data_IF_598083859043
#
_entry.id   IF_598083859043
#
_cell.length_a   1.000
_cell.length_b   1.000
_cell.length_c   1.000
_cell.angle_alpha   90.00
_cell.angle_beta   90.00
_cell.angle_gamma   90.00
#
_symmetry.space_group_name_H-M   'P 1'
#
loop_
_entity.id
_entity.type
_entity.pdbx_description
1 polymer ?
#
# COMPACT_ATOMS: atom_id res chain seq x y z
N UNK A 1 -8.87 24.43 -26.09
CA UNK A 1 -8.45 23.57 -26.61
C UNK A 1 -8.27 22.13 -25.52
N UNK A 2 -7.39 22.42 -24.32
CA UNK A 2 -7.62 21.75 -23.06
C UNK A 2 -8.65 21.03 -22.51
N UNK A 3 -9.76 21.83 -22.87
CA UNK A 3 -10.68 21.80 -21.95
C UNK A 3 -11.56 20.23 -22.77
N UNK A 4 -11.30 20.60 -23.93
CA UNK A 4 -12.16 19.53 -25.08
C UNK A 4 -11.40 18.52 -24.64
N UNK A 5 -10.10 18.42 -25.18
CA UNK A 5 -9.43 17.10 -24.76
C UNK A 5 -9.41 15.95 -23.36
N UNK A 6 -9.67 16.94 -22.43
CA UNK A 6 -10.06 16.73 -21.20
C UNK A 6 -11.38 15.88 -21.07
N UNK A 7 -12.35 16.67 -22.19
CA UNK A 7 -13.99 16.23 -22.06
C UNK A 7 -14.16 14.88 -22.80
N UNK A 8 -12.85 14.48 -23.38
CA UNK A 8 -12.84 13.14 -23.97
C UNK A 8 -12.07 11.96 -23.51
N UNK A 9 -12.01 12.48 -22.70
CA UNK A 9 -11.15 11.44 -21.24
C UNK A 9 -9.55 10.97 -21.60
N UNK A 10 -9.27 12.07 -22.17
CA UNK A 10 -7.41 12.62 -21.99
C UNK A 10 -6.65 12.61 -21.12
N UNK A 11 -5.76 11.56 -20.70
CA UNK A 11 -5.17 11.94 -19.67
C UNK A 11 -4.46 13.07 -19.32
N UNK A 12 -3.91 13.61 -18.37
CA UNK A 12 -3.28 15.19 -18.18
C UNK A 12 -2.03 15.19 -18.93
N UNK A 13 -1.11 14.10 -19.56
CA UNK A 13 0.06 13.89 -19.78
C UNK A 13 0.32 13.79 -21.21
N UNK A 14 -0.74 13.12 -21.43
CA UNK A 14 -1.39 12.97 -22.99
C UNK A 14 -1.84 14.57 -24.23
N UNK A 15 -2.42 15.00 -23.15
CA UNK A 15 -2.46 16.62 -23.30
C UNK A 15 -1.25 17.82 -23.13
N UNK A 16 -0.41 17.58 -21.96
CA UNK A 16 0.48 17.55 -23.02
C UNK A 16 1.34 17.51 -23.69
N UNK A 17 1.46 16.18 -23.97
CA UNK A 17 2.73 15.68 -25.20
C UNK A 17 2.01 16.48 -26.70
N UNK A 18 0.56 17.03 -26.53
CA UNK A 18 -0.22 16.93 -27.87
C UNK A 18 -0.63 18.30 -28.27
N UNK A 19 -0.47 19.22 -26.95
CA UNK A 19 -0.30 20.66 -26.82
C UNK A 19 0.55 21.45 -26.51
N UNK A 20 2.01 20.81 -26.22
CA UNK A 20 3.23 21.61 -26.12
C UNK A 20 3.29 23.02 -24.92
N UNK A 21 1.74 22.58 -23.86
CA UNK A 21 1.59 23.20 -22.60
C UNK A 21 2.21 22.20 -21.54
N UNK A 22 2.79 23.00 -20.27
CA UNK A 22 3.50 22.69 -19.51
C UNK A 22 2.42 21.72 -18.61
N UNK A 23 2.42 20.25 -17.98
CA UNK A 23 1.13 19.85 -16.84
C UNK A 23 0.74 20.64 -16.31
N UNK A 24 1.65 21.45 -15.34
CA UNK A 24 0.82 22.54 -13.92
C UNK A 24 -0.48 23.16 -15.05
N UNK A 25 0.24 23.79 -16.13
CA UNK A 25 -0.95 24.63 -16.98
C UNK A 25 -2.13 24.40 -17.68
N UNK A 26 -1.95 22.61 -17.86
CA UNK A 26 -3.06 21.95 -18.27
C UNK A 26 -3.82 21.52 -16.85
N UNK A 27 -3.32 21.17 -16.00
CA UNK A 27 -3.91 20.75 -14.41
C UNK A 27 -4.42 22.17 -14.42
N UNK A 28 -4.33 23.52 -14.43
CA UNK A 28 -4.45 24.91 -13.44
C UNK A 28 -5.85 25.17 -14.41
N UNK A 29 -5.44 25.29 -15.85
CA UNK A 29 -6.88 25.28 -16.82
C UNK A 29 -8.08 24.24 -16.37
N UNK A 30 -7.86 23.26 -16.52
CA UNK A 30 -8.52 21.63 -16.22
C UNK A 30 -9.64 22.13 -15.12
N UNK A 31 -8.83 22.50 -13.56
CA UNK A 31 -9.86 23.55 -12.67
C UNK A 31 -9.92 24.32 -12.43
N UNK A 32 -9.69 25.09 -13.51
CA UNK A 32 -10.98 26.36 -13.97
C UNK A 32 -11.87 26.11 -14.08
N UNK A 33 -11.69 25.14 -14.83
CA UNK A 33 -12.55 24.84 -16.32
C UNK A 33 -13.86 23.45 -15.20
N UNK A 34 -13.44 22.91 -13.77
CA UNK A 34 -14.61 21.78 -13.12
C UNK A 34 -14.21 20.96 -13.49
N UNK A 35 -13.11 20.43 -14.39
CA UNK A 35 -12.75 19.23 -14.49
C UNK A 35 -11.14 18.90 -14.12
N UNK A 36 -11.85 17.39 -13.34
CA UNK A 36 -10.28 16.80 -12.47
C UNK A 36 -9.86 15.82 -13.36
N UNK A 37 -8.92 15.77 -13.34
CA UNK A 37 -7.87 14.69 -13.70
C UNK A 37 -8.06 13.42 -12.48
N UNK A 38 -8.68 12.02 -12.76
CA UNK A 38 -8.68 11.23 -12.07
C UNK A 38 -6.98 10.54 -11.88
N UNK A 39 -6.42 10.84 -10.18
CA UNK A 39 -4.86 10.38 -9.76
C UNK A 39 -4.90 8.97 -9.50
N UNK A 40 -5.80 8.59 -8.97
CA UNK A 40 -6.25 7.11 -8.46
C UNK A 40 -4.85 6.34 -9.08
N UNK A 41 -4.67 5.74 -10.32
CA UNK A 41 -4.26 5.02 -10.93
C UNK A 41 -2.45 5.09 -10.57
N UNK A 42 -1.90 6.74 -11.10
CA UNK A 42 -1.21 6.79 -10.49
C UNK A 42 -0.69 7.13 -9.07
N UNK A 43 -1.75 6.98 -8.10
CA UNK A 43 -1.38 6.81 -6.76
C UNK A 43 -1.12 5.39 -6.29
N UNK A 44 -1.69 4.60 -7.07
CA UNK A 44 -2.13 3.18 -6.39
C UNK A 44 -0.41 2.67 -7.35
N UNK A 45 -0.05 3.02 -8.27
CA UNK A 45 1.65 2.59 -8.90
C UNK A 45 2.31 3.19 -8.09
N UNK A 46 2.12 4.28 -7.85
CA UNK A 46 3.29 4.84 -6.87
C UNK A 46 3.36 3.76 -5.56
N UNK A 47 2.32 3.77 -4.85
CA UNK A 47 2.44 3.00 -3.61
C UNK A 47 2.69 1.49 -3.85
N UNK A 48 2.69 0.65 -4.97
CA UNK A 48 3.16 -0.26 -5.51
C UNK A 48 5.11 0.01 -5.55
N UNK A 49 5.00 1.11 -6.25
CA UNK A 49 6.44 1.32 -6.28
C UNK A 49 7.62 1.44 -4.99
N UNK A 50 6.67 2.43 -4.13
CA UNK A 50 7.22 2.33 -2.30
C UNK A 50 7.50 1.01 -1.90
N UNK A 51 6.61 0.16 -2.13
CA UNK A 51 6.37 -1.35 -1.61
C UNK A 51 7.18 -1.92 -1.99
N UNK A 52 7.78 -2.25 -3.66
CA UNK A 52 8.73 -2.56 -3.77
C UNK A 52 10.18 -2.11 -3.44
N UNK A 53 10.43 -1.05 -3.50
CA UNK A 53 11.07 -0.55 -2.78
C UNK A 53 11.97 -0.53 -1.35
N UNK A 54 10.89 -0.64 -0.82
CA UNK A 54 10.99 -0.92 0.77
C UNK A 54 10.94 -2.87 0.66
N UNK A 55 10.96 -3.40 -0.16
CA UNK A 55 11.10 -4.99 -0.12
C UNK A 55 12.52 -5.39 -0.59
N UNK A 56 12.64 -4.54 -1.98
CA UNK A 56 14.73 -4.79 -2.19
C UNK A 56 15.73 -4.13 -0.65
N UNK A 57 15.07 -2.95 -0.56
CA UNK A 57 15.78 -2.34 1.18
C UNK A 57 16.04 -2.97 2.03
N UNK A 58 14.52 -4.04 2.33
CA UNK A 58 14.88 -4.62 3.32
C UNK A 58 15.92 -5.90 2.76
N UNK A 59 15.70 -6.29 1.68
CA UNK A 59 16.53 -7.67 1.05
C UNK A 59 17.96 -7.29 1.35
N UNK A 60 18.18 -6.12 0.97
CA UNK A 60 19.76 -5.69 0.92
C UNK A 60 20.20 -5.55 2.64
N UNK A 61 19.62 -4.98 3.35
CA UNK A 61 19.48 -5.24 5.29
C UNK A 61 19.99 -6.65 5.38
N UNK A 62 18.98 -7.47 4.80
CA UNK A 62 19.17 -9.03 4.92
C UNK A 62 20.72 -9.53 4.60
N UNK A 63 21.07 -9.08 3.42
CA UNK A 63 22.52 -9.27 2.97
C UNK A 63 23.26 -8.92 3.46
N UNK A 64 23.45 -7.88 4.00
CA UNK A 64 24.21 -6.78 4.84
C UNK A 64 24.70 -7.14 6.58
N UNK A 65 23.59 -7.96 6.91
CA UNK A 65 23.64 -9.19 8.32
C UNK A 65 24.41 -10.62 7.79
N UNK A 66 24.27 -11.41 6.79
CA UNK A 66 25.22 -12.07 5.94
C UNK A 66 26.69 -11.60 6.40
N UNK A 67 26.67 -10.31 5.59
CA UNK A 67 28.40 -9.63 5.94
C UNK A 67 29.23 -10.08 6.85
N UNK A 68 27.78 -8.80 7.88
CA UNK A 68 28.27 -8.78 9.12
C UNK A 68 28.80 -10.27 10.11
N UNK A 69 28.33 -11.04 9.56
CA UNK A 69 28.12 -12.80 10.44
C UNK A 69 29.87 -12.69 9.49
N UNK A 70 29.87 -12.70 8.45
CA UNK A 70 31.40 -13.34 7.53
C UNK A 70 32.43 -12.49 8.13
N UNK A 71 32.72 -11.06 7.95
CA UNK A 71 33.29 -10.39 8.74
C UNK A 71 33.65 -10.37 10.59
N UNK A 72 32.89 -11.01 11.14
CA UNK A 72 32.93 -11.70 12.35
C UNK A 72 33.60 -13.22 12.59
N UNK A 73 33.15 -13.85 11.67
CA UNK A 73 34.91 -14.60 11.43
C UNK A 73 35.82 -14.53 11.03
N UNK A 74 36.12 -12.99 10.26
CA UNK A 74 37.30 -12.88 9.87
C UNK A 74 37.87 -11.63 11.11
N UNK A 75 37.33 -11.44 11.64
CA UNK A 75 37.97 -10.72 13.39
C UNK A 75 38.40 -11.74 13.99
N UNK A 76 37.46 -12.96 14.24
CA UNK A 76 37.44 -14.19 15.04
C UNK A 76 38.91 -15.01 14.96
N UNK A 77 39.52 -15.01 13.23
CA UNK A 77 40.55 -15.84 12.75
C UNK A 77 41.62 -14.98 12.64
N UNK A 78 41.31 -13.78 12.53
CA UNK A 78 42.93 -12.62 12.71
C UNK A 78 44.20 -13.04 13.75
N UNK A 79 45.34 -13.09 12.62
CA UNK A 79 46.15 -13.32 13.48
C UNK A 79 47.32 -12.42 13.58
N UNK A 80 46.65 -11.02 13.01
CA UNK A 80 48.09 -10.19 12.91
C UNK A 80 46.63 -9.07 13.73
N UNK A 81 47.66 -7.68 14.09
CA UNK A 81 46.73 -6.64 14.79
C UNK A 81 46.23 -5.58 13.64
N UNK A 82 46.99 -6.20 12.30
CA UNK A 82 46.08 -4.89 11.33
C UNK A 82 44.94 -5.41 10.90
N UNK A 83 44.59 -7.22 10.70
CA UNK A 83 43.78 -8.06 10.27
C UNK A 83 42.26 -7.76 11.28
N UNK A 84 42.90 -7.40 12.70
CA UNK A 84 41.96 -7.63 13.63
C UNK A 84 40.95 -5.88 13.11
N UNK A 85 42.42 -5.31 13.17
CA UNK A 85 41.71 -3.71 13.01
C UNK A 85 40.63 -3.29 12.03
N UNK A 86 40.43 -4.16 10.88
CA UNK A 86 40.02 -4.20 9.69
C UNK A 86 39.04 -4.84 9.69
N UNK A 87 38.67 -5.85 10.11
CA UNK A 87 37.53 -6.47 10.49
C UNK A 87 36.82 -5.94 11.30
N UNK A 88 37.54 -5.49 12.20
CA UNK A 88 36.75 -4.57 13.61
C UNK A 88 35.58 -3.08 12.91
N UNK A 89 36.73 -2.61 11.86
CA UNK A 89 35.84 -1.25 11.06
C UNK A 89 35.16 -2.08 9.79
N UNK A 90 35.01 -2.80 9.65
CA UNK A 90 34.12 -3.81 8.70
C UNK A 90 33.11 -4.12 9.25
N UNK A 91 32.92 -4.57 10.53
CA UNK A 91 31.67 -4.92 11.11
C UNK A 91 30.82 -3.77 11.52
N UNK A 92 31.69 -2.42 11.86
CA UNK A 92 30.67 -0.97 12.34
C UNK A 92 30.52 -0.35 11.19
N UNK A 93 31.04 -0.78 10.07
CA UNK A 93 30.36 0.33 9.04
C UNK A 93 29.16 -0.69 8.15
N UNK A 94 29.52 -1.81 8.19
CA UNK A 94 28.51 -2.46 7.77
C UNK A 94 27.38 -2.76 8.75
N UNK A 95 27.33 -2.49 9.88
CA UNK A 95 26.08 -2.75 10.93
C UNK A 95 25.32 -1.46 11.23
N UNK A 96 26.50 -0.21 10.56
CA UNK A 96 25.99 1.06 10.27
C UNK A 96 24.72 1.04 9.32
N UNK A 97 25.59 0.96 8.08
CA UNK A 97 24.75 0.56 6.74
C UNK A 97 23.87 -0.50 7.14
N UNK A 98 23.73 -1.31 7.56
CA UNK A 98 22.53 -2.00 7.89
C UNK A 98 21.77 -1.33 8.84
N UNK A 99 21.78 -0.50 9.46
CA UNK A 99 20.82 0.13 10.22
C UNK A 99 19.61 1.20 9.79
N UNK A 100 20.81 2.09 8.84
CA UNK A 100 20.10 2.60 7.88
C UNK A 100 19.52 2.22 6.84
N UNK A 101 19.65 1.12 6.40
CA UNK A 101 18.47 0.30 5.50
C UNK A 101 17.48 -0.32 5.84
N UNK A 102 17.42 -0.92 7.63
CA UNK A 102 16.56 -1.26 7.84
C UNK A 102 15.35 -0.11 7.76
N UNK A 103 14.29 -0.74 7.20
CA UNK A 103 13.35 0.57 7.15
C UNK A 103 12.54 1.17 8.63
N UNK A 104 12.87 1.77 8.89
CA UNK A 104 11.71 2.45 10.14
C UNK A 104 10.20 2.34 9.62
N UNK A 105 9.17 1.65 10.44
CA UNK A 105 8.28 1.04 10.45
C UNK A 105 7.73 2.82 11.17
N UNK A 106 7.35 3.84 10.13
CA UNK A 106 6.81 5.23 11.00
C UNK A 106 5.21 4.84 11.87
N UNK A 107 5.08 5.72 12.69
CA UNK A 107 3.67 5.62 12.97
C UNK A 107 2.78 6.16 12.06
N UNK A 108 3.24 6.42 11.06
CA UNK A 108 2.42 7.11 10.40
C UNK A 108 2.14 6.36 9.29
N UNK A 109 3.25 5.16 8.67
CA UNK A 109 2.95 3.57 8.05
C UNK A 109 1.74 2.80 8.50
N UNK A 110 1.75 2.25 9.86
CA UNK A 110 0.84 1.65 10.68
C UNK A 110 -0.78 2.54 10.22
N UNK A 111 -0.92 3.48 10.51
CA UNK A 111 -1.90 4.71 10.71
C UNK A 111 -2.66 4.18 9.30
N UNK A 112 -1.68 4.60 8.16
CA UNK A 112 -1.89 4.37 6.59
C UNK A 112 -2.47 2.61 6.39
N UNK A 113 -1.91 1.77 6.68
CA UNK A 113 -2.21 0.19 6.44
C UNK A 113 -3.38 0.66 7.37
N UNK A 114 -3.50 0.23 8.30
CA UNK A 114 -4.85 0.52 9.40
C UNK A 114 -6.01 1.53 8.56
N UNK A 115 -6.00 2.44 7.73
CA UNK A 115 -7.05 3.10 7.42
C UNK A 115 -7.18 2.21 5.77
N UNK A 116 -6.04 1.76 5.36
CA UNK A 116 -6.46 0.82 4.05
C UNK A 116 -7.42 -0.39 4.42
N UNK A 117 -6.94 -1.02 5.52
CA UNK A 117 -8.02 -2.20 6.14
C UNK A 117 -9.51 -1.86 6.33
N UNK A 118 -9.12 -0.55 6.98
CA UNK A 118 -10.39 0.10 7.23
C UNK A 118 -11.11 0.64 6.03
N UNK A 119 -11.07 0.59 4.67
CA UNK A 119 -11.79 1.06 3.50
C UNK A 119 -12.07 -0.19 2.95
N UNK A 120 -10.86 -1.21 3.22
CA UNK A 120 -11.31 -2.52 2.03
C UNK A 120 -12.40 -2.95 3.24
N UNK A 121 -12.62 -3.23 4.63
CA UNK A 121 -13.47 -3.86 5.54
C UNK A 121 -15.21 -3.34 5.09
N UNK A 122 -15.11 -1.54 4.94
CA UNK A 122 -16.21 -0.82 4.67
C UNK A 122 -16.77 -1.58 2.97
N UNK A 123 -15.80 -1.41 2.21
CA UNK A 123 -16.27 -2.03 0.48
C UNK A 123 -16.76 -3.42 0.75
N UNK A 124 -16.15 -4.34 1.25
CA UNK A 124 -16.92 -5.63 2.28
C UNK A 124 -17.85 -5.61 2.53
N UNK A 125 -18.27 -4.82 3.22
CA UNK A 125 -19.32 -4.74 4.25
C UNK A 125 -20.10 -4.18 3.33
N UNK A 126 -20.14 -2.97 2.12
CA UNK A 126 -21.19 -2.41 1.33
C UNK A 126 -21.37 -3.66 0.41
N UNK A 127 -20.54 -4.27 0.05
CA UNK A 127 -20.58 -5.31 -1.32
C UNK A 127 -22.30 -6.27 -0.60
N UNK A 128 -21.53 -6.83 0.57
CA UNK A 128 -22.51 -7.74 1.55
C UNK A 128 -23.91 -7.37 1.39
N UNK A 129 -24.01 -6.38 2.37
CA UNK A 129 -25.13 -5.31 2.40
C UNK A 129 -25.85 -5.10 0.94
N UNK A 130 -25.50 -4.85 -0.47
CA UNK A 130 -25.88 -5.02 -1.43
C UNK A 130 -26.11 -6.07 -1.90
N UNK A 131 -25.75 -7.35 -1.70
CA UNK A 131 -25.94 -8.88 -2.13
C UNK A 131 -27.16 -9.00 -1.39
N UNK A 132 -27.16 -8.59 0.00
CA UNK A 132 -28.69 -9.05 1.01
C UNK A 132 -30.06 -8.26 0.07
N UNK A 133 -29.74 -7.00 -0.17
CA UNK A 133 -30.80 -5.87 -0.54
C UNK A 133 -31.25 -6.47 -1.93
N UNK A 134 -30.35 -7.04 -2.94
CA UNK A 134 -30.79 -7.64 -4.30
C UNK A 134 -31.28 -8.61 -3.54
N UNK A 135 -30.97 -9.72 -2.93
CA UNK A 135 -31.67 -11.11 -2.82
C UNK A 135 -33.13 -11.25 -1.98
N UNK A 136 -33.17 -10.23 -1.13
CA UNK A 136 -34.64 -9.71 -0.33
C UNK A 136 -35.29 -8.92 -0.84
N UNK A 137 -34.88 -8.28 -1.67
CA UNK A 137 -35.77 -6.91 -2.16
C UNK A 137 -35.89 -5.48 -0.99
N UNK A 138 -35.27 -6.11 0.12
CA UNK A 138 -35.39 -5.27 0.77
C UNK A 138 -34.72 -4.25 1.64
N UNK A 139 -34.38 -3.12 2.13
CA UNK A 139 -33.31 -2.03 2.09
C UNK A 139 -32.79 -2.77 3.73
N UNK A 140 -31.32 -2.89 4.05
CA UNK A 140 -30.49 -3.44 5.00
C UNK A 140 -31.09 -2.87 5.99
N UNK A 141 -31.16 -1.41 6.36
CA UNK A 141 -31.53 -1.02 7.77
C UNK A 141 -32.83 -1.19 7.90
N UNK A 142 -34.10 -1.74 7.03
CA UNK A 142 -35.19 -1.65 7.19
C UNK A 142 -35.13 -2.38 8.78
N UNK A 143 -36.96 -2.05 9.05
CA UNK A 143 -37.53 -3.24 10.40
C UNK A 143 -37.39 -4.67 9.75
N UNK A 144 -38.00 -4.76 8.57
CA UNK A 144 -38.28 -6.22 7.34
C UNK A 144 -37.18 -6.93 7.83
N UNK A 145 -35.84 -6.00 7.18
CA UNK A 145 -34.42 -7.15 7.13
C UNK A 145 -33.84 -7.45 8.71
N UNK A 146 -34.17 -7.13 9.31
CA UNK A 146 -33.61 -7.24 10.56
C UNK A 146 -34.76 -8.77 11.13
N UNK A 147 -36.27 -8.63 10.83
CA UNK A 147 -36.79 -9.83 10.77
C UNK A 147 -36.17 -11.09 10.27
N UNK A 148 -35.49 -10.80 8.74
CA UNK A 148 -35.30 -11.95 8.04
C UNK A 148 -34.00 -12.14 8.37
N UNK A 149 -32.72 -11.27 9.29
CA UNK A 149 -31.47 -11.55 9.51
C UNK A 149 -31.60 -13.00 10.74
N UNK A 150 -32.76 -12.41 11.80
CA UNK A 150 -33.01 -12.70 13.20
C UNK A 150 -33.67 -14.36 12.87
N UNK A 151 -34.14 -14.64 11.45
CA UNK A 151 -34.84 -16.30 11.49
C UNK A 151 -33.79 -16.71 10.88
N UNK A 152 -33.27 -16.13 10.06
CA UNK A 152 -31.60 -16.80 9.30
C UNK A 152 -30.72 -17.39 10.34
N UNK A 153 -30.39 -16.57 11.50
CA UNK A 153 -29.74 -16.69 12.80
C UNK A 153 -30.27 -18.30 13.27
N UNK A 154 -31.61 -18.03 13.52
CA UNK A 154 -32.13 -18.91 13.91
C UNK A 154 -31.77 -20.57 13.04
N UNK A 155 -32.05 -20.27 11.81
CA UNK A 155 -32.14 -21.21 11.02
C UNK A 155 -30.76 -21.86 11.06
N UNK A 156 -29.60 -21.44 10.84
CA UNK A 156 -28.27 -21.70 11.05
C UNK A 156 -28.16 -22.24 12.72
N UNK A 157 -28.40 -21.90 13.80
CA UNK A 157 -28.39 -22.52 15.20
C UNK A 157 -29.48 -23.44 15.57
N UNK A 158 -29.63 -24.09 14.64
CA UNK A 158 -30.88 -25.44 14.65
C UNK A 158 -30.28 -25.96 13.83
N UNK A 159 -29.77 -25.86 12.94
CA UNK A 159 -28.60 -26.69 11.44
C UNK A 159 -27.47 -27.40 12.82
N UNK A 160 -26.68 -26.64 13.80
CA UNK A 160 -25.73 -27.24 14.01
C UNK A 160 -25.56 -27.93 15.23
N UNK A 161 -26.84 -28.32 15.48
CA UNK A 161 -27.78 -29.31 16.67
C UNK A 161 -28.17 -30.23 16.34
N UNK A 162 -27.87 -30.49 14.67
CA UNK A 162 -28.76 -31.78 14.03
C UNK A 162 -27.49 -33.18 13.90
N UNK A 163 -27.37 -33.96 14.71
CA UNK A 163 -26.10 -35.11 14.49
C UNK A 163 -26.06 -35.37 12.83
#
# INVERSE_FOLDING_TARGET
>A
MVVVLAQQGMGRNEISRRTGIPWASVTRIAKANGITFDTSQTEVALRARIAQLKQAQAGIALGLHEDIAVARMLLRTARTHRDYAFASKAIGDLTQAAQRMTPEVSEQDEIDETKQFLMDLKSAIALEIGQFEQEHGVPFDSPEAREILNKMRYQEANQDEQP
#
